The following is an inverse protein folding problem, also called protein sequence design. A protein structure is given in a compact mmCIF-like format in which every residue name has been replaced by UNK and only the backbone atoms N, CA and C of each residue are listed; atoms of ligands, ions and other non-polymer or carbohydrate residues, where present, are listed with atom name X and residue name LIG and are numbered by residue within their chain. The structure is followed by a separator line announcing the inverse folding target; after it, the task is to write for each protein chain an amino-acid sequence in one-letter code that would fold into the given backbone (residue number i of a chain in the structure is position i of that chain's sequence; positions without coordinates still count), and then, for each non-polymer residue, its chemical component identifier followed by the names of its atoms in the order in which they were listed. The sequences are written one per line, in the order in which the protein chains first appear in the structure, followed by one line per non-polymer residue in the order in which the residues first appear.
data_IF_068899323560
#
_entry.id   IF_068899323560
#
_cell.length_a   1.000
_cell.length_b   1.000
_cell.length_c   1.000
_cell.angle_alpha   90.00
_cell.angle_beta   90.00
_cell.angle_gamma   90.00
#
_symmetry.space_group_name_H-M   'P 1'
#
loop_
_entity.id
_entity.type
_entity.pdbx_description
1 polymer ?
#
# COMPACT_ATOMS: atom_id res chain seq x y z
N UNK A 1 -9.26 -3.25 -15.04
CA UNK A 1 -10.22 -3.13 -14.01
C UNK A 1 -10.54 -4.90 -14.21
N UNK A 2 -10.99 -5.82 -13.13
CA UNK A 2 -10.76 -7.20 -13.52
C UNK A 2 -11.68 -7.87 -12.79
N UNK A 3 -11.70 -6.99 -11.78
CA UNK A 3 -12.11 -7.68 -10.14
C UNK A 3 -13.24 -6.99 -9.86
N UNK A 4 -14.96 -7.12 -10.07
CA UNK A 4 -15.92 -5.89 -9.63
C UNK A 4 -15.29 -5.71 -8.41
N UNK A 5 -15.98 -4.11 -7.78
CA UNK A 5 -15.77 -3.51 -6.77
C UNK A 5 -14.83 -2.73 -6.81
N UNK A 6 -13.70 -2.89 -7.46
CA UNK A 6 -12.35 -1.80 -7.30
C UNK A 6 -12.72 -0.91 -8.28
N UNK A 7 -12.32 0.40 -7.41
CA UNK A 7 -12.35 1.62 -7.81
C UNK A 7 -10.74 2.30 -8.21
N UNK A 8 -10.58 2.39 -9.47
CA UNK A 8 -8.80 3.25 -9.33
C UNK A 8 -9.11 4.43 -9.76
N UNK A 9 -7.99 5.01 -9.03
CA UNK A 9 -7.63 6.31 -9.47
C UNK A 9 -6.42 6.39 -10.17
N UNK A 10 -6.89 7.60 -11.56
CA UNK A 10 -5.13 7.47 -12.04
C UNK A 10 -3.90 8.37 -11.16
N UNK A 11 -2.36 7.98 -11.76
CA UNK A 11 -1.84 8.24 -10.63
C UNK A 11 -1.68 9.86 -10.50
N UNK A 12 -1.32 10.47 -11.54
CA UNK A 12 -2.11 12.57 -11.41
C UNK A 12 -3.10 12.61 -10.36
N UNK A 13 -4.71 12.04 -10.85
CA UNK A 13 -5.36 12.60 -10.00
C UNK A 13 -5.19 12.10 -8.60
N UNK A 14 -4.14 10.94 -7.94
CA UNK A 14 -3.98 10.69 -6.53
C UNK A 14 -2.58 11.82 -6.34
N UNK A 15 -1.54 12.61 -7.13
CA UNK A 15 -0.95 12.97 -6.71
C UNK A 15 -0.93 14.82 -6.63
N UNK A 16 -2.22 14.98 -7.34
CA UNK A 16 -3.25 16.13 -7.32
C UNK A 16 -3.95 16.30 -5.93
N UNK A 17 -4.77 14.81 -5.47
CA UNK A 17 -5.03 14.92 -4.12
C UNK A 17 -4.06 15.53 -3.06
N UNK A 18 -3.03 14.19 -2.85
CA UNK A 18 -2.01 14.70 -2.39
C UNK A 18 -1.48 15.83 -2.17
N UNK A 19 -0.95 16.42 -3.01
CA UNK A 19 -0.44 18.04 -3.28
C UNK A 19 -1.74 18.74 -2.24
N UNK A 20 -3.14 19.07 -2.91
CA UNK A 20 -4.02 19.75 -2.23
C UNK A 20 -3.97 19.48 -0.66
N UNK A 21 -4.02 18.53 -0.22
CA UNK A 21 -4.27 17.84 0.95
C UNK A 21 -2.90 18.59 1.91
N UNK A 22 -1.57 18.60 1.50
CA UNK A 22 -0.45 19.25 1.88
C UNK A 22 -0.63 20.51 2.05
N UNK A 23 -1.05 21.18 0.82
CA UNK A 23 -0.78 22.58 0.86
C UNK A 23 -1.94 22.72 1.72
N UNK A 24 -3.11 22.28 2.33
CA UNK A 24 -4.12 22.74 3.11
C UNK A 24 -3.67 22.30 4.39
N UNK A 25 -2.71 21.83 4.81
CA UNK A 25 -2.09 21.14 5.80
C UNK A 25 -1.40 22.35 6.28
N UNK A 26 -0.12 22.96 5.06
CA UNK A 26 0.36 23.87 5.52
C UNK A 26 -0.36 25.21 5.62
N UNK A 27 -1.03 25.58 5.12
CA UNK A 27 -1.62 26.82 5.78
C UNK A 27 -2.47 26.65 7.09
N UNK A 28 -2.87 26.00 7.62
CA UNK A 28 -3.07 25.81 8.82
C UNK A 28 -1.83 25.60 9.74
N UNK A 29 -0.90 25.62 9.54
CA UNK A 29 0.45 25.93 10.36
C UNK A 29 0.93 24.36 10.64
N UNK A 30 0.39 23.39 10.03
CA UNK A 30 1.12 22.27 10.34
C UNK A 30 2.52 22.42 9.73
N UNK A 31 3.78 21.65 10.83
CA UNK A 31 4.73 21.79 10.89
C UNK A 31 5.65 19.86 9.68
N UNK A 32 4.98 19.40 9.81
CA UNK A 32 5.41 17.74 9.68
C UNK A 32 4.19 17.02 9.20
N UNK A 33 4.54 16.58 7.81
CA UNK A 33 3.31 15.68 7.18
C UNK A 33 3.59 14.61 6.59
N UNK A 34 3.22 13.45 7.38
CA UNK A 34 4.10 11.87 7.10
C UNK A 34 2.83 11.36 5.89
N UNK A 35 3.72 10.80 4.75
CA UNK A 35 2.83 9.83 3.66
C UNK A 35 2.64 8.40 4.04
N UNK A 36 2.32 7.99 3.90
CA UNK A 36 2.27 6.52 4.32
C UNK A 36 1.33 5.81 3.62
N UNK A 37 1.65 5.60 2.51
CA UNK A 37 1.04 4.41 1.60
C UNK A 37 0.78 3.41 1.97
N UNK A 38 0.03 2.76 2.01
CA UNK A 38 -0.40 1.30 2.26
C UNK A 38 -0.86 0.49 1.12
N UNK A 39 -0.92 0.59 -0.08
CA UNK A 39 -1.54 -0.20 -1.16
C UNK A 39 -0.31 -0.10 -2.15
N UNK A 40 0.69 -1.13 -2.76
CA UNK A 40 1.52 -1.29 -3.58
C UNK A 40 1.71 -0.30 -4.51
N UNK A 41 0.01 -0.27 -5.69
CA UNK A 41 0.21 0.92 -6.65
C UNK A 41 0.25 2.72 -6.41
N UNK A 42 0.41 2.52 -5.25
CA UNK A 42 0.60 4.12 -4.69
C UNK A 42 1.87 4.37 -4.12
N UNK A 43 2.91 3.78 -4.06
CA UNK A 43 4.19 4.21 -3.36
C UNK A 43 4.81 5.05 -4.69
N UNK A 44 4.65 4.38 -5.67
CA UNK A 44 5.54 4.92 -6.96
C UNK A 44 4.83 6.55 -6.95
N UNK A 45 3.47 7.11 -7.14
CA UNK A 45 2.86 8.52 -6.88
C UNK A 45 3.35 9.02 -5.73
N UNK A 46 2.75 8.64 -4.42
CA UNK A 46 3.52 9.14 -3.30
C UNK A 46 4.67 9.25 -3.25
N UNK A 47 6.13 8.69 -3.88
CA UNK A 47 7.60 8.98 -3.94
C UNK A 47 7.81 9.95 -5.65
N UNK A 48 7.18 10.09 -5.79
CA UNK A 48 7.30 10.73 -7.16
C UNK A 48 6.46 12.16 -6.88
N UNK A 49 5.76 12.64 -5.84
CA UNK A 49 5.26 13.95 -5.61
C UNK A 49 5.28 14.55 -4.18
N UNK A 50 5.99 13.93 -3.58
CA UNK A 50 6.41 14.17 -2.63
C UNK A 50 7.53 15.25 -2.65
N UNK A 51 8.54 14.88 -2.71
CA UNK A 51 9.64 16.14 -3.32
C UNK A 51 9.31 17.29 -3.81
N UNK A 52 8.26 17.52 -4.97
CA UNK A 52 7.74 18.31 -5.59
C UNK A 52 7.01 19.58 -4.60
N UNK A 53 5.92 18.47 -3.57
CA UNK A 53 5.25 19.63 -2.65
C UNK A 53 5.96 20.10 -1.49
N UNK A 54 7.10 19.26 -1.08
CA UNK A 54 8.19 19.75 -0.26
C UNK A 54 9.20 21.06 -0.55
N UNK A 55 8.95 21.52 -2.19
CA UNK A 55 9.62 22.66 -2.43
C UNK A 55 8.60 23.80 -2.58
N UNK A 56 7.26 23.42 -2.32
CA UNK A 56 6.52 24.71 -2.85
C UNK A 56 5.66 24.66 -1.63
N UNK A 57 6.07 23.95 -0.05
CA UNK A 57 4.71 24.30 1.38
C UNK A 57 6.38 24.48 2.37
N UNK A 58 6.09 25.36 3.24
CA UNK A 58 7.18 25.69 4.52
C UNK A 58 7.16 24.08 5.41
N UNK A 59 6.52 23.18 5.55
CA UNK A 59 5.72 22.05 6.11
C UNK A 59 6.95 21.23 5.78
N UNK A 60 7.67 20.52 6.40
CA UNK A 60 8.61 19.04 6.19
C UNK A 60 7.60 17.91 5.79
N UNK A 61 7.87 18.06 4.69
CA UNK A 61 7.20 16.33 4.14
C UNK A 61 8.24 15.08 3.84
N UNK A 62 7.45 14.02 5.01
CA UNK A 62 8.31 12.71 4.76
C UNK A 62 7.28 11.87 4.21
N UNK A 63 7.71 11.18 3.38
CA UNK A 63 7.20 10.15 2.58
C UNK A 63 8.00 8.76 2.69
N UNK A 64 6.97 7.42 3.49
CA UNK A 64 7.37 6.40 3.65
C UNK A 64 6.93 5.58 2.64
N UNK A 65 7.63 5.90 1.50
CA UNK A 65 6.71 5.27 0.14
C UNK A 65 8.44 4.22 -0.53
N UNK A 66 8.46 3.30 0.58
CA UNK A 66 9.52 2.20 0.30
C UNK A 66 8.76 1.03 0.20
N UNK A 67 8.39 0.43 -0.96
CA UNK A 67 7.54 -0.76 -1.23
C UNK A 67 7.99 -2.32 -0.56
N UNK A 68 9.15 -1.95 -0.37
CA UNK A 68 10.53 -3.47 -0.25
C UNK A 68 9.64 -3.70 1.16
N UNK A 69 10.69 -2.26 1.92
CA UNK A 69 10.57 -2.14 3.31
C UNK A 69 9.42 -2.38 3.78
N UNK A 70 8.59 -1.67 3.18
CA UNK A 70 6.97 -2.25 3.99
C UNK A 70 6.24 -3.67 3.26
N UNK A 71 6.84 -4.43 2.81
CA UNK A 71 6.44 -5.74 2.86
C UNK A 71 7.47 -6.55 3.56
N UNK A 72 8.37 -6.07 3.69
CA UNK A 72 9.34 -6.97 4.45
C UNK A 72 9.09 -7.30 6.07
N UNK A 73 8.30 -5.91 6.88
CA UNK A 73 8.08 -5.54 7.82
C UNK A 73 6.64 -6.41 7.76
N UNK A 74 5.95 -6.31 7.08
CA UNK A 74 4.35 -7.34 7.26
C UNK A 74 4.87 -8.85 7.26
N UNK A 75 6.11 -9.43 6.39
CA UNK A 75 6.53 -10.63 6.71
C UNK A 75 7.56 -10.85 8.03
N UNK A 76 8.08 -10.08 8.84
CA UNK A 76 8.79 -9.84 9.79
C UNK A 76 7.93 -9.90 10.93
N UNK A 77 6.21 -9.28 10.65
CA UNK A 77 5.11 -9.80 11.66
C UNK A 77 4.79 -10.98 11.97
N UNK A 78 4.63 -11.10 10.19
CA UNK A 78 4.45 -13.52 10.50
C UNK A 78 5.43 -14.12 10.95
N UNK A 79 6.61 -13.36 10.97
CA UNK A 79 7.68 -14.73 11.30
C UNK A 79 7.87 -14.20 12.94
N UNK A 80 7.45 -12.91 13.44
CA UNK A 80 7.16 -12.92 15.40
C UNK A 80 6.00 -13.71 15.44
N UNK A 81 5.12 -14.03 14.49
CA UNK A 81 4.09 -14.94 15.43
C UNK A 81 4.62 -15.85 14.81
N UNK A 82 5.45 -16.44 14.75
CA UNK A 82 5.90 -17.84 14.67
C UNK A 82 5.46 -18.49 13.29
N UNK A 83 4.96 -17.87 12.25
CA UNK A 83 4.40 -18.17 10.82
C UNK A 83 5.80 -18.41 9.95
N UNK A 84 6.36 -19.47 10.04
CA UNK A 84 7.61 -19.63 8.84
C UNK A 84 6.54 -19.72 7.60
N UNK A 85 6.46 -18.50 6.78
CA UNK A 85 5.81 -18.37 5.45
C UNK A 85 6.22 -16.74 5.55
N UNK A 86 7.21 -16.79 3.99
CA UNK A 86 7.59 -15.37 3.25
C UNK A 86 6.58 -15.19 1.73
N UNK A 87 5.95 -14.13 2.26
CA UNK A 87 5.31 -13.89 0.91
C UNK A 87 6.21 -13.10 0.29
N UNK A 88 6.10 -13.21 -1.27
CA UNK A 88 7.02 -12.52 -2.00
C UNK A 88 6.28 -11.50 -2.80
N UNK A 89 4.81 -11.94 -2.70
CA UNK A 89 4.18 -10.51 -3.17
C UNK A 89 3.09 -10.63 -1.81
N UNK A 90 2.68 -8.80 -1.45
CA UNK A 90 1.66 -9.32 -0.42
C UNK A 90 0.41 -8.39 -1.12
N UNK A 91 -0.74 -9.35 -1.45
CA UNK A 91 -1.78 -8.89 -1.39
C UNK A 91 -2.92 -10.12 -0.96
N UNK A 92 -3.42 -9.32 -0.15
CA UNK A 92 -4.72 -10.42 0.48
C UNK A 92 -4.49 -11.56 1.16
N UNK A 93 -3.22 -11.73 1.60
CA UNK A 93 -3.08 -12.88 2.59
C UNK A 93 -2.49 -13.02 3.97
N UNK A 94 -1.83 -13.40 4.16
CA UNK A 94 -2.06 -13.92 5.76
C UNK A 94 -1.30 -12.87 6.44
N UNK A 95 -0.13 -11.54 6.07
CA UNK A 95 -0.06 -10.60 6.78
C UNK A 95 -1.33 -9.61 6.81
N UNK A 96 -2.07 -9.45 5.73
CA UNK A 96 -2.83 -8.35 5.27
C UNK A 96 -4.36 -8.81 6.13
N UNK A 97 -4.86 -10.04 5.66
CA UNK A 97 -5.79 -10.98 6.72
C UNK A 97 -5.62 -10.63 8.03
N UNK A 98 -4.47 -10.97 8.74
CA UNK A 98 -4.21 -10.66 10.08
C UNK A 98 -4.18 -9.28 10.57
N UNK A 99 -3.67 -8.60 10.01
CA UNK A 99 -4.20 -6.81 10.33
C UNK A 99 -5.68 -6.88 10.42
N UNK A 100 -6.31 -7.36 9.45
CA UNK A 100 -8.20 -6.81 9.20
C UNK A 100 -8.45 -7.85 10.54
N UNK A 101 -8.16 -8.92 11.03
CA UNK A 101 -8.67 -9.64 11.74
C UNK A 101 -8.40 -9.08 12.84
N UNK A 102 -7.28 -8.72 13.61
CA UNK A 102 -6.57 -7.68 14.54
C UNK A 102 -7.86 -6.58 14.70
N UNK A 103 -7.84 -5.94 13.58
CA UNK A 103 -8.72 -4.64 13.85
C UNK A 103 -10.63 -4.88 14.33
N UNK A 104 -11.01 -5.73 13.46
CA UNK A 104 -12.48 -6.18 13.42
C UNK A 104 -12.48 -7.67 12.58
N UNK A 105 -12.78 -8.81 13.10
CA UNK A 105 -12.95 -9.88 12.44
C UNK A 105 -14.03 -10.20 11.57
N UNK A 106 -15.22 -9.05 11.97
CA UNK A 106 -16.82 -9.06 11.16
C UNK A 106 -16.28 -9.08 9.82
N UNK A 107 -15.03 -8.43 9.31
CA UNK A 107 -14.47 -7.64 8.11
C UNK A 107 -14.16 -8.86 7.46
N UNK A 108 -13.86 -9.81 7.84
CA UNK A 108 -13.17 -11.16 6.88
C UNK A 108 -13.85 -12.32 7.22
N UNK A 109 -14.40 -13.06 5.83
CA UNK A 109 -15.24 -14.14 5.68
C UNK A 109 -14.25 -15.06 5.78
N UNK A 110 -13.96 -16.25 6.83
CA UNK A 110 -13.53 -16.87 6.69
C UNK A 110 -13.67 -17.83 6.38
N UNK A 111 -14.61 -18.88 6.20
CA UNK A 111 -15.33 -19.73 5.22
C UNK A 111 -15.31 -19.96 3.87
N UNK A 112 -14.91 -18.39 3.14
CA UNK A 112 -14.34 -17.92 2.52
C UNK A 112 -13.02 -17.82 1.46
N UNK A 113 -12.06 -18.18 2.62
CA UNK A 113 -10.29 -18.33 2.82
C UNK A 113 -9.99 -19.76 1.89
N UNK A 114 -9.43 -19.15 0.62
CA UNK A 114 -9.23 -19.88 -0.14
C UNK A 114 -7.44 -19.83 -0.56
N UNK A 115 -6.59 -20.97 -1.01
CA UNK A 115 -5.38 -20.80 -1.32
C UNK A 115 -5.12 -19.55 -2.37
N UNK A 116 -4.00 -18.95 -2.57
CA UNK A 116 -3.65 -17.90 -3.41
C UNK A 116 -2.68 -18.84 -4.78
N UNK A 117 -2.21 -17.92 -5.36
CA UNK A 117 -1.42 -18.47 -6.37
C UNK A 117 0.18 -18.81 -5.70
N UNK A 118 0.35 -20.39 -6.07
CA UNK A 118 1.87 -20.26 -5.39
C UNK A 118 3.29 -20.51 -6.65
N UNK A 119 4.14 -20.13 -6.03
CA UNK A 119 5.64 -20.04 -6.94
C UNK A 119 6.04 -18.94 -6.85
N UNK A 120 7.00 -18.02 -7.77
CA UNK A 120 7.79 -16.95 -7.93
C UNK A 120 6.97 -15.98 -8.58
N UNK A 121 6.81 -15.52 -7.53
CA UNK A 121 5.46 -13.84 -8.56
C UNK A 121 6.73 -12.64 -8.29
N UNK A 122 6.64 -12.28 -9.50
CA UNK A 122 7.38 -11.08 -9.81
C UNK A 122 6.10 -9.23 -9.23
N UNK A 123 6.38 -8.79 -8.32
CA UNK A 123 5.62 -7.31 -8.04
C UNK A 123 5.61 -6.49 -9.30
N UNK A 124 6.93 -6.45 -9.85
CA UNK A 124 7.02 -5.47 -11.37
C UNK A 124 5.87 -6.25 -12.19
N UNK A 125 5.49 -7.43 -12.65
CA UNK A 125 4.87 -7.96 -13.30
C UNK A 125 3.47 -7.79 -13.13
N UNK A 126 3.35 -7.96 -11.64
CA UNK A 126 2.11 -7.69 -10.93
C UNK A 126 1.60 -6.58 -10.69
N UNK A 127 1.85 -5.56 -10.77
CA UNK A 127 2.00 -4.30 -11.01
C UNK A 127 1.25 -3.55 -12.36
N UNK A 128 1.85 -4.07 -13.42
CA UNK A 128 1.87 -3.77 -14.71
C UNK A 128 0.66 -4.55 -15.25
N UNK A 129 0.61 -6.21 -15.10
CA UNK A 129 -0.34 -6.81 -15.80
C UNK A 129 -1.92 -7.35 -14.89
N UNK A 130 -1.91 -7.18 -13.75
CA UNK A 130 -2.70 -7.54 -12.96
C UNK A 130 -2.98 -9.00 -12.48
N UNK A 131 -3.88 -8.84 -11.30
CA UNK A 131 -3.78 -10.66 -10.47
C UNK A 131 -4.57 -11.97 -11.39
N UNK A 132 -5.15 -11.25 -12.44
CA UNK A 132 -5.55 -12.38 -13.40
C UNK A 132 -4.73 -13.30 -14.35
N UNK A 133 -3.55 -12.55 -13.76
CA UNK A 133 -2.48 -13.26 -15.19
C UNK A 133 -1.78 -14.55 -13.87
N UNK A 134 -2.41 -14.69 -12.66
CA UNK A 134 -1.48 -15.42 -11.56
C UNK A 134 -2.69 -16.36 -11.59
N UNK A 135 -4.07 -16.50 -11.98
CA UNK A 135 -5.29 -17.24 -11.84
C UNK A 135 -5.41 -17.99 -13.10
#
# INVERSE_FOLDING_TARGET
MEFPGTITMPPETLMDVIRAYCRSLDDHGFEHIVLVPTHGGNFGPVKTVAPDIAREIEATVIALADLDEHMQLLNDGLSKAGIEYDQDVIHAGAAETAVVLAVNEDLVRIENIESGPEGEISTARLLSEGFKRLC
#
